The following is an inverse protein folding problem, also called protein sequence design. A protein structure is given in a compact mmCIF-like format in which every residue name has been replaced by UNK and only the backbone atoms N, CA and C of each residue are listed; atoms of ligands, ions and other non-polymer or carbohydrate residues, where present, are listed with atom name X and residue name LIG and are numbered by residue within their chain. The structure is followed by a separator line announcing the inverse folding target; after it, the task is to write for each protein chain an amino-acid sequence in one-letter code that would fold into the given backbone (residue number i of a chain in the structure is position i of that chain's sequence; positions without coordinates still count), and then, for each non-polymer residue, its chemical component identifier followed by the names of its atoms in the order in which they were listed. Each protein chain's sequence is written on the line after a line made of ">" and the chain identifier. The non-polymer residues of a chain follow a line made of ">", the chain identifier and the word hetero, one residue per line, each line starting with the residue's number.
data_IF_451398636021
#
_entry.id   IF_451398636021
#
_cell.length_a   1.000
_cell.length_b   1.000
_cell.length_c   1.000
_cell.angle_alpha   90.00
_cell.angle_beta   90.00
_cell.angle_gamma   90.00
#
_symmetry.space_group_name_H-M   'P 1'
#
loop_
_entity.id
_entity.type
_entity.pdbx_description
1 polymer ?
#
# COMPACT_ATOMS: atom_id res chain seq x y z
N UNK A 1 31.41 -16.45 -26.59
CA UNK A 1 30.18 -17.17 -26.15
C UNK A 1 29.28 -16.44 -25.08
N UNK A 2 28.25 -15.99 -25.61
CA UNK A 2 27.07 -15.67 -25.06
C UNK A 2 26.67 -16.41 -24.05
N UNK A 3 26.90 -16.13 -22.84
CA UNK A 3 25.70 -17.04 -21.65
C UNK A 3 24.81 -16.58 -21.47
N UNK A 4 24.01 -17.87 -22.14
CA UNK A 4 22.16 -17.88 -22.07
C UNK A 4 21.76 -17.50 -20.41
N UNK A 5 21.19 -16.32 -20.54
CA UNK A 5 20.56 -15.79 -19.28
C UNK A 5 19.52 -16.42 -18.73
N UNK A 6 19.18 -17.50 -17.90
CA UNK A 6 18.73 -18.27 -17.15
C UNK A 6 16.95 -17.54 -17.24
N UNK A 7 15.90 -18.17 -18.20
CA UNK A 7 14.95 -17.69 -18.24
C UNK A 7 13.89 -16.99 -17.26
N UNK A 8 13.65 -17.85 -15.75
CA UNK A 8 14.16 -17.25 -14.70
C UNK A 8 14.16 -15.57 -13.93
N UNK A 9 15.45 -15.55 -14.59
CA UNK A 9 16.02 -14.16 -14.43
C UNK A 9 15.58 -12.80 -15.57
N UNK A 10 15.05 -13.41 -16.67
CA UNK A 10 14.44 -12.45 -17.10
C UNK A 10 13.17 -12.23 -16.67
N UNK A 11 12.25 -13.14 -16.72
CA UNK A 11 10.99 -12.83 -16.03
C UNK A 11 11.22 -11.99 -14.65
N UNK A 12 11.85 -12.04 -13.93
CA UNK A 12 11.97 -10.98 -12.44
C UNK A 12 12.43 -10.20 -13.00
N UNK A 13 13.66 -9.73 -13.67
CA UNK A 13 13.73 -8.89 -14.48
C UNK A 13 12.52 -7.82 -15.21
N UNK A 14 11.75 -8.25 -15.94
CA UNK A 14 10.21 -8.10 -16.80
C UNK A 14 9.96 -7.07 -15.29
N UNK A 15 9.50 -7.96 -14.24
CA UNK A 15 8.60 -7.43 -13.15
C UNK A 15 9.43 -6.52 -12.38
N UNK A 16 10.25 -6.33 -12.15
CA UNK A 16 11.38 -4.95 -11.46
C UNK A 16 11.19 -3.78 -12.63
N UNK A 17 11.52 -4.33 -13.84
CA UNK A 17 11.40 -3.09 -14.56
C UNK A 17 10.14 -2.37 -14.93
N UNK A 18 8.99 -3.25 -15.27
CA UNK A 18 7.94 -2.68 -14.75
C UNK A 18 7.08 -2.04 -13.90
N UNK A 19 7.55 -2.39 -12.74
CA UNK A 19 7.39 -2.19 -11.20
C UNK A 19 8.02 -0.69 -11.39
N UNK A 20 9.09 0.05 -12.10
CA UNK A 20 9.94 1.33 -12.11
C UNK A 20 8.65 1.94 -13.19
N UNK A 21 8.81 1.60 -14.09
CA UNK A 21 7.88 2.51 -15.20
C UNK A 21 6.48 2.39 -14.52
N UNK A 22 5.90 1.91 -14.25
CA UNK A 22 4.16 2.15 -13.82
C UNK A 22 4.31 2.88 -12.44
N UNK A 23 5.70 2.78 -11.72
CA UNK A 23 5.27 4.19 -10.11
C UNK A 23 5.60 5.36 -11.28
N UNK A 24 6.55 5.55 -12.12
CA UNK A 24 6.84 6.53 -13.17
C UNK A 24 5.88 7.43 -13.65
N UNK A 25 5.40 6.31 -14.94
CA UNK A 25 4.75 6.60 -15.42
C UNK A 25 3.34 6.82 -15.29
N UNK A 26 3.02 5.75 -14.81
CA UNK A 26 1.48 5.50 -14.31
C UNK A 26 1.30 3.85 -15.08
N UNK A 27 0.61 3.36 -14.83
CA UNK A 27 0.37 1.97 -15.72
C UNK A 27 -0.76 1.99 -17.09
N UNK A 28 -1.48 2.73 -16.52
CA UNK A 28 -2.24 3.27 -18.25
C UNK A 28 -1.39 3.71 -19.09
N UNK A 29 -0.49 4.57 -18.74
CA UNK A 29 0.64 4.83 -20.09
C UNK A 29 1.43 4.05 -20.45
N UNK A 30 1.90 3.54 -19.87
CA UNK A 30 3.07 2.08 -20.29
C UNK A 30 2.44 0.92 -20.43
N UNK A 31 3.26 0.65 -21.91
CA UNK A 31 2.88 -0.61 -22.88
C UNK A 31 3.88 -1.83 -22.65
N UNK A 32 3.60 -2.68 -23.10
CA UNK A 32 4.50 -4.04 -23.40
C UNK A 32 5.88 -3.71 -24.02
N UNK A 33 5.36 -3.06 -24.75
CA UNK A 33 6.81 -2.44 -26.04
C UNK A 33 7.90 -1.63 -25.42
N UNK A 34 6.83 -0.41 -24.36
CA UNK A 34 7.73 0.03 -23.70
C UNK A 34 8.71 -0.43 -22.55
N UNK A 35 8.29 -1.54 -21.82
CA UNK A 35 9.05 -2.14 -20.65
C UNK A 35 10.36 -3.19 -21.78
N UNK A 36 9.58 -3.91 -22.92
CA UNK A 36 10.89 -4.50 -24.04
C UNK A 36 11.63 -3.63 -24.12
N UNK A 37 11.74 -2.52 -24.81
CA UNK A 37 12.48 -0.66 -25.33
C UNK A 37 13.47 -0.66 -23.85
N UNK A 38 13.01 -0.21 -22.60
CA UNK A 38 13.69 -0.48 -21.67
C UNK A 38 14.49 -1.39 -21.45
N UNK A 39 14.10 -2.56 -21.44
CA UNK A 39 14.72 -3.65 -21.06
C UNK A 39 16.22 -4.24 -21.83
N UNK A 40 15.57 -3.88 -23.15
CA UNK A 40 16.78 -4.00 -24.37
C UNK A 40 16.21 -5.42 -25.00
N UNK A 41 15.01 -5.90 -24.92
CA UNK A 41 14.60 -6.74 -25.47
C UNK A 41 13.51 -6.94 -26.48
N UNK A 42 13.46 -8.12 -27.09
CA UNK A 42 12.32 -7.80 -28.42
C UNK A 42 10.87 -8.41 -27.53
N UNK A 43 10.11 -7.14 -28.30
CA UNK A 43 8.15 -7.83 -27.60
C UNK A 43 8.19 -9.39 -27.75
N UNK A 44 8.60 -9.73 -28.50
CA UNK A 44 8.21 -11.67 -28.82
C UNK A 44 8.91 -12.16 -27.55
N UNK A 45 10.25 -11.85 -27.29
CA UNK A 45 10.60 -12.24 -26.18
C UNK A 45 10.18 -11.79 -24.47
N UNK A 46 9.53 -10.55 -24.31
CA UNK A 46 8.72 -10.16 -23.26
C UNK A 46 7.46 -11.25 -23.08
N UNK A 47 6.71 -11.32 -24.38
CA UNK A 47 5.41 -12.27 -24.56
C UNK A 47 5.49 -13.49 -24.34
N UNK A 48 7.00 -14.58 -24.16
CA UNK A 48 7.22 -15.43 -23.60
C UNK A 48 7.07 -15.81 -22.47
N UNK A 49 7.14 -15.00 -21.61
CA UNK A 49 7.40 -14.51 -20.19
C UNK A 49 5.66 -14.36 -19.77
N UNK A 50 5.25 -12.90 -20.24
CA UNK A 50 3.78 -12.44 -20.35
C UNK A 50 2.63 -12.16 -20.98
N UNK A 51 1.84 -13.07 -20.99
CA UNK A 51 0.98 -13.15 -22.01
C UNK A 51 0.38 -11.69 -22.67
N UNK A 52 0.31 -10.57 -21.41
CA UNK A 52 -0.43 -9.28 -21.48
C UNK A 52 -0.09 -8.24 -20.13
N UNK A 53 -0.09 -7.27 -20.17
CA UNK A 53 -0.03 -6.60 -19.06
C UNK A 53 -0.22 -6.20 -17.70
N UNK A 54 -1.70 -6.88 -18.08
CA UNK A 54 -2.26 -7.21 -16.92
C UNK A 54 -1.85 -8.53 -15.91
N UNK A 55 -1.63 -9.25 -16.89
CA UNK A 55 -0.65 -10.77 -16.13
C UNK A 55 0.62 -9.94 -15.33
N UNK A 56 1.34 -9.08 -15.80
CA UNK A 56 2.57 -8.30 -14.81
C UNK A 56 1.95 -7.52 -13.61
N UNK A 57 1.30 -6.59 -13.83
CA UNK A 57 0.35 -5.79 -12.57
C UNK A 57 0.13 -7.11 -11.70
N UNK A 58 -0.44 -8.46 -11.98
CA UNK A 58 -0.88 -9.18 -11.35
C UNK A 58 0.11 -9.84 -10.28
N UNK A 59 1.16 -9.60 -11.35
CA UNK A 59 2.29 -10.34 -10.39
C UNK A 59 2.96 -9.46 -9.46
N UNK A 60 2.81 -8.22 -10.06
CA UNK A 60 3.42 -7.13 -9.12
C UNK A 60 2.28 -6.95 -7.71
N UNK A 61 0.99 -7.04 -8.17
CA UNK A 61 0.11 -6.94 -6.66
C UNK A 61 0.56 -8.76 -5.40
N UNK A 62 0.63 -9.20 -6.43
CA UNK A 62 1.25 -10.91 -5.67
C UNK A 62 2.39 -10.22 -4.57
N UNK A 63 3.08 -9.70 -5.34
CA UNK A 63 4.58 -9.74 -4.43
C UNK A 63 4.52 -8.71 -3.03
N UNK A 64 3.59 -7.18 -3.60
CA UNK A 64 2.99 -6.60 -2.56
C UNK A 64 1.72 -7.17 -1.76
N UNK A 65 0.94 -8.15 -2.00
CA UNK A 65 0.34 -8.86 -0.78
C UNK A 65 1.20 -9.84 0.36
N UNK A 66 2.59 -10.67 -0.90
CA UNK A 66 3.44 -11.42 0.05
C UNK A 66 4.27 -10.61 1.07
N UNK A 67 4.54 -9.33 0.73
CA UNK A 67 4.97 -7.88 1.42
C UNK A 67 4.36 -7.57 2.83
N UNK A 68 3.00 -7.23 2.66
CA UNK A 68 2.25 -7.21 3.55
C UNK A 68 2.12 -8.20 4.42
N UNK A 69 1.35 -9.59 3.96
CA UNK A 69 1.65 -10.81 4.99
C UNK A 69 3.07 -10.94 6.04
N UNK A 70 4.26 -10.81 5.42
CA UNK A 70 5.22 -10.41 6.02
C UNK A 70 5.20 -9.64 7.54
N UNK A 71 4.78 -8.23 6.84
CA UNK A 71 4.15 -7.28 8.25
C UNK A 71 3.32 -7.79 9.31
N UNK A 72 2.63 -8.14 8.78
CA UNK A 72 1.23 -8.93 9.85
C UNK A 72 1.64 -10.06 10.38
N UNK A 73 2.63 -10.71 10.10
CA UNK A 73 3.20 -11.81 10.59
C UNK A 73 3.64 -12.08 11.83
N UNK A 74 3.82 -10.72 12.47
CA UNK A 74 4.67 -10.31 13.46
C UNK A 74 4.61 -10.91 14.75
N UNK A 75 5.34 -11.05 15.64
CA UNK A 75 5.01 -12.36 16.51
C UNK A 75 3.98 -12.02 17.61
N UNK A 76 3.08 -13.02 17.89
CA UNK A 76 1.87 -12.95 18.90
C UNK A 76 2.35 -12.88 19.73
N UNK A 77 1.92 -11.92 21.12
CA UNK A 77 2.63 -12.45 22.21
C UNK A 77 2.48 -11.56 23.21
N UNK A 78 2.21 -10.31 22.68
CA UNK A 78 2.22 -9.15 23.53
C UNK A 78 0.75 -8.27 22.85
N UNK A 79 0.05 -7.37 23.80
CA UNK A 79 -1.05 -6.68 23.23
C UNK A 79 -0.35 -5.45 22.39
N UNK A 80 -1.05 -5.21 21.33
CA UNK A 80 -0.55 -4.31 20.56
C UNK A 80 -0.69 -2.79 21.41
N UNK A 81 0.26 -1.70 21.50
CA UNK A 81 0.25 -0.10 21.59
C UNK A 81 -0.07 0.07 20.84
N UNK A 82 -0.06 1.69 21.12
CA UNK A 82 0.01 2.96 20.18
C UNK A 82 1.36 2.95 19.20
N UNK A 83 2.55 2.71 20.19
CA UNK A 83 3.82 2.56 18.97
C UNK A 83 4.16 1.39 18.01
N UNK A 84 2.78 0.12 18.29
CA UNK A 84 3.06 -0.78 17.21
C UNK A 84 2.32 -0.35 16.29
N UNK A 85 1.28 0.29 16.21
CA UNK A 85 0.31 0.89 15.62
C UNK A 85 0.83 2.20 14.59
N UNK A 86 1.46 2.60 14.66
CA UNK A 86 2.49 3.67 14.52
C UNK A 86 3.47 3.51 13.17
N UNK A 87 4.49 1.86 13.90
CA UNK A 87 5.50 1.57 13.28
C UNK A 87 4.86 0.56 12.06
N UNK A 88 3.22 0.26 12.08
CA UNK A 88 2.59 -0.53 11.06
C UNK A 88 2.37 0.32 10.30
N UNK A 89 2.37 1.57 10.46
CA UNK A 89 1.46 1.88 9.87
C UNK A 89 2.31 2.77 8.62
N UNK A 90 3.89 3.10 9.35
CA UNK A 90 5.17 3.76 8.51
C UNK A 90 5.57 2.31 7.61
N UNK A 91 5.41 1.19 7.91
CA UNK A 91 5.79 -0.12 7.23
C UNK A 91 4.44 -0.42 5.97
N UNK A 92 3.61 -0.07 6.51
CA UNK A 92 2.93 -0.19 5.22
C UNK A 92 2.53 1.10 4.33
N UNK A 93 2.90 2.27 4.47
CA UNK A 93 3.16 3.21 3.67
C UNK A 93 4.08 3.07 3.04
N UNK A 94 5.30 3.14 3.39
CA UNK A 94 6.80 2.23 2.84
C UNK A 94 6.41 1.26 1.80
N UNK A 95 5.15 0.17 2.03
CA UNK A 95 5.39 -0.73 1.43
C UNK A 95 3.94 -0.39 -0.19
N UNK A 96 3.58 0.36 0.36
CA UNK A 96 2.20 1.10 -1.44
C UNK A 96 3.08 2.11 -1.56
N UNK A 97 3.84 2.40 -0.85
CA UNK A 97 5.15 3.78 -1.68
C UNK A 97 5.62 2.81 -2.99
N UNK A 98 6.20 1.37 -2.49
CA UNK A 98 6.86 1.34 -3.48
C UNK A 98 6.27 0.41 -4.74
N UNK A 99 4.83 0.18 -4.29
CA UNK A 99 4.24 0.04 -5.58
C UNK A 99 3.06 1.16 -5.60
N UNK A 100 3.43 2.55 -5.75
CA UNK A 100 2.55 3.02 -5.70
C UNK A 100 1.47 3.27 -6.47
N UNK A 101 1.90 2.79 -7.66
CA UNK A 101 0.69 2.80 -9.06
C UNK A 101 -0.18 2.06 -8.91
N UNK A 102 -0.11 1.18 -7.93
CA UNK A 102 -1.19 0.66 -7.60
C UNK A 102 -2.73 1.23 -7.10
N UNK A 103 -2.57 2.49 -6.15
CA UNK A 103 -2.84 3.20 -5.64
C UNK A 103 -2.81 4.26 -5.89
N UNK A 104 -2.43 5.06 -6.75
CA UNK A 104 -3.00 6.42 -7.47
C UNK A 104 -3.97 5.88 -8.86
N UNK A 105 -3.50 4.56 -9.62
CA UNK A 105 -4.52 4.35 -10.60
C UNK A 105 -5.53 3.42 -10.45
N UNK A 106 -5.61 3.13 -9.04
CA UNK A 106 -6.16 2.14 -8.42
C UNK A 106 -8.05 1.66 -9.22
N UNK A 107 -8.86 2.87 -9.66
CA UNK A 107 -9.39 2.77 -10.52
C UNK A 107 -9.83 1.93 -11.83
N UNK A 108 -8.52 2.16 -13.20
CA UNK A 108 -8.01 1.81 -13.90
C UNK A 108 -7.85 0.23 -13.37
N UNK A 109 -6.94 0.45 -12.34
CA UNK A 109 -6.05 -1.10 -12.39
C UNK A 109 -7.27 -2.04 -11.90
N UNK A 110 -8.40 -1.54 -11.35
CA UNK A 110 -9.36 -3.18 -10.61
C UNK A 110 -10.64 -3.16 -11.45
N UNK A 111 -10.68 -2.17 -12.55
CA UNK A 111 -11.93 -1.97 -13.75
C UNK A 111 -11.15 -3.51 -14.89
N UNK A 112 -10.19 -3.59 -15.06
CA UNK A 112 -9.32 -4.08 -16.43
C UNK A 112 -9.37 -5.73 -15.54
N UNK A 113 -9.00 -6.07 -14.60
CA UNK A 113 -9.25 -7.27 -14.08
C UNK A 113 -10.03 -7.67 -13.02
N UNK A 114 -11.27 -8.50 -12.85
CA UNK A 114 -11.98 -8.82 -12.03
C UNK A 114 -11.61 -9.76 -10.86
N UNK A 115 -10.17 -10.45 -10.77
CA UNK A 115 -9.44 -11.23 -10.30
C UNK A 115 -8.93 -10.22 -9.24
N UNK A 116 -8.16 -9.19 -9.87
CA UNK A 116 -7.43 -8.25 -9.27
C UNK A 116 -8.47 -7.51 -8.35
N UNK A 117 -9.29 -6.86 -8.49
CA UNK A 117 -10.36 -6.19 -8.10
C UNK A 117 -10.84 -7.48 -6.75
N UNK A 118 -10.80 -8.56 -7.26
CA UNK A 118 -11.34 -9.31 -5.46
C UNK A 118 -9.85 -9.29 -4.90
N UNK A 119 -8.81 -9.39 -5.01
CA UNK A 119 -7.94 -9.30 -3.97
C UNK A 119 -7.39 -8.55 -3.81
N UNK A 120 -7.93 -7.11 -4.33
CA UNK A 120 -8.02 -5.26 -4.01
C UNK A 120 -9.09 -5.33 -2.98
N UNK A 121 -9.94 -5.91 -3.07
CA UNK A 121 -11.20 -6.15 -2.06
C UNK A 121 -10.97 -6.92 -0.52
N UNK A 122 -10.24 -7.91 -0.63
CA UNK A 122 -9.96 -8.98 0.48
C UNK A 122 -8.59 -7.85 1.39
N UNK A 123 -7.81 -7.17 0.51
CA UNK A 123 -6.89 -6.39 1.21
C UNK A 123 -7.77 -5.43 1.97
N UNK A 124 -8.33 -4.51 0.92
CA UNK A 124 -8.92 -3.47 2.55
C UNK A 124 -9.82 -4.07 3.19
N UNK A 125 -10.05 -4.78 3.02
CA UNK A 125 -11.45 -5.88 4.61
C UNK A 125 -10.52 -7.19 5.27
N UNK A 126 -9.12 -7.02 4.94
CA UNK A 126 -7.97 -7.48 5.91
C UNK A 126 -7.49 -6.22 6.68
N UNK A 127 -7.45 -5.09 5.90
CA UNK A 127 -7.12 -3.88 6.82
C UNK A 127 -8.05 -3.15 8.05
N UNK A 128 -9.43 -3.77 7.57
CA UNK A 128 -9.96 -3.07 8.35
C UNK A 128 -10.57 -3.82 9.58
N UNK A 129 -10.30 -5.41 8.96
CA UNK A 129 -10.17 -6.18 10.44
C UNK A 129 -9.28 -5.71 11.39
N UNK A 130 -8.07 -5.38 10.84
CA UNK A 130 -7.14 -5.83 11.41
C UNK A 130 -6.88 -4.16 12.64
N UNK A 131 -7.76 -3.31 12.03
CA UNK A 131 -7.89 -2.07 12.60
C UNK A 131 -8.70 -2.29 13.96
N UNK A 132 -10.11 -3.08 13.75
CA UNK A 132 -11.14 -3.54 14.68
C UNK A 132 -10.51 -4.01 15.63
N UNK A 133 -9.65 -5.43 15.28
CA UNK A 133 -9.07 -5.94 16.39
C UNK A 133 -7.97 -4.97 17.14
N UNK A 134 -7.55 -4.20 16.83
CA UNK A 134 -6.32 -3.52 17.54
C UNK A 134 -7.38 -2.41 18.22
N UNK A 135 -8.61 -1.68 17.37
CA UNK A 135 -9.16 -0.74 18.38
C UNK A 135 -9.65 -1.94 19.79
N UNK A 136 -9.95 -2.75 19.61
CA UNK A 136 -10.66 -3.29 20.54
C UNK A 136 -9.91 -3.73 21.51
N UNK A 137 -8.81 -4.49 21.18
CA UNK A 137 -7.54 -4.21 22.07
C UNK A 137 -7.24 -2.98 23.09
N UNK A 138 -7.11 -2.02 22.66
CA UNK A 138 -7.38 -0.48 23.18
C UNK A 138 -8.09 -0.08 24.01
N UNK A 139 -9.28 -0.72 23.64
CA UNK A 139 -10.48 -0.57 24.56
C UNK A 139 -10.62 -1.46 25.78
N UNK A 140 -9.81 -2.57 25.75
CA UNK A 140 -10.29 -4.05 26.27
C UNK A 140 -8.72 -3.38 27.74
N UNK A 141 -7.77 -2.82 27.28
CA UNK A 141 -6.83 -2.40 27.82
C UNK A 141 -6.87 -0.54 28.68
N UNK A 142 -7.97 -0.61 28.27
CA UNK A 142 -8.51 1.00 29.07
C UNK A 142 -7.99 2.31 28.27
N UNK A 143 -6.97 1.70 27.24
CA UNK A 143 -6.36 2.85 26.54
C UNK A 143 -7.38 4.01 25.43
N UNK A 144 -8.75 2.71 25.31
CA UNK A 144 -9.52 3.97 24.21
C UNK A 144 -11.18 3.89 24.77
N UNK A 145 -11.77 4.65 24.57
CA UNK A 145 -13.09 4.59 24.38
C UNK A 145 -14.03 4.94 23.46
N UNK A 146 -14.37 3.85 22.39
CA UNK A 146 -15.11 3.76 21.30
C UNK A 146 -16.60 2.57 21.72
N UNK A 147 -17.86 2.43 21.24
CA UNK A 147 -18.24 1.38 21.22
C UNK A 147 -18.13 0.61 19.12
N UNK A 148 -18.84 -0.59 19.48
CA UNK A 148 -18.74 -1.39 18.39
C UNK A 148 -18.94 -0.47 17.20
N UNK A 149 -19.79 0.01 17.20
CA UNK A 149 -20.24 1.14 15.87
C UNK A 149 -19.25 2.26 15.43
N UNK A 150 -18.65 2.73 16.52
CA UNK A 150 -17.78 3.81 16.43
C UNK A 150 -16.30 3.18 15.77
N UNK A 151 -15.73 1.88 16.45
CA UNK A 151 -14.97 0.90 15.99
C UNK A 151 -15.30 0.24 14.21
N UNK A 152 -16.34 0.58 13.86
CA UNK A 152 -16.54 -0.40 12.90
C UNK A 152 -16.51 1.06 12.12
N UNK A 153 -16.65 2.01 11.77
CA UNK A 153 -17.14 3.53 11.24
C UNK A 153 -15.48 3.59 11.00
N UNK A 154 -14.77 3.78 12.29
CA UNK A 154 -13.36 4.36 11.94
C UNK A 154 -12.65 3.65 11.43
N UNK A 155 -12.92 2.43 11.29
CA UNK A 155 -11.96 0.87 10.26
C UNK A 155 -12.27 1.63 8.78
N UNK A 156 -13.42 1.74 8.64
CA UNK A 156 -13.81 1.72 7.25
C UNK A 156 -13.20 3.50 6.30
N UNK A 157 -12.88 4.61 7.67
CA UNK A 157 -12.24 5.52 7.45
C UNK A 157 -10.88 5.32 7.14
N UNK A 158 -10.47 4.49 7.93
CA UNK A 158 -8.71 4.39 7.76
C UNK A 158 -8.11 3.75 6.81
N UNK A 159 -9.45 3.02 5.98
CA UNK A 159 -9.41 2.11 4.85
C UNK A 159 -9.22 3.03 4.14
N UNK A 160 -10.34 4.16 3.88
CA UNK A 160 -10.77 4.65 3.19
C UNK A 160 -9.32 5.55 3.04
N UNK A 161 -9.08 6.63 4.06
CA UNK A 161 -8.05 7.35 4.09
C UNK A 161 -6.36 6.90 3.52
N UNK A 162 -5.85 5.56 4.10
CA UNK A 162 -5.01 4.98 3.72
C UNK A 162 -4.80 4.73 2.57
N UNK A 163 -6.30 3.94 1.55
CA UNK A 163 -6.30 3.50 0.26
C UNK A 163 -5.86 5.17 -0.77
N UNK A 164 -6.71 6.02 -0.33
CA UNK A 164 -6.83 6.55 -1.25
C UNK A 164 -5.71 7.89 -1.11
N UNK A 165 -5.19 8.02 -0.26
CA UNK A 165 -4.16 9.12 0.29
C UNK A 165 -3.37 9.69 -0.75
N UNK A 166 -2.90 8.76 -1.44
CA UNK A 166 -1.76 9.15 -2.41
C UNK A 166 -2.66 9.62 -3.81
N UNK A 167 -3.71 9.60 -3.87
CA UNK A 167 -4.35 10.27 -5.05
C UNK A 167 -5.13 11.34 -4.78
N UNK A 168 -5.30 11.65 -3.67
CA UNK A 168 -5.38 12.75 -2.66
C UNK A 168 -4.50 13.84 -2.72
N UNK A 169 -2.95 13.27 -2.50
CA UNK A 169 -1.91 13.86 -1.67
C UNK A 169 -1.33 14.62 -3.99
N UNK A 170 -1.51 13.92 -4.93
CA UNK A 170 -1.23 13.91 -5.90
C UNK A 170 -1.82 15.40 -6.70
N UNK A 171 -3.57 15.25 -6.73
CA UNK A 171 -4.16 16.14 -6.83
C UNK A 171 -4.00 17.65 -5.85
N UNK A 172 -4.04 17.57 -4.55
CA UNK A 172 -3.54 18.52 -3.77
C UNK A 172 -2.49 19.23 -3.77
N UNK A 173 -1.36 18.24 -4.27
CA UNK A 173 0.34 19.35 -4.17
C UNK A 173 0.65 19.40 -6.03
N UNK A 174 -0.12 18.96 -7.23
CA UNK A 174 0.51 19.12 -8.45
C UNK A 174 -0.74 19.78 -9.53
N UNK A 175 -2.12 19.94 -8.85
CA UNK A 175 -3.18 20.02 -9.63
C UNK A 175 -3.40 18.77 -10.36
N UNK A 176 -2.90 17.36 -10.14
CA UNK A 176 -3.11 16.19 -10.73
C UNK A 176 -2.04 16.41 -12.02
N UNK A 177 -0.77 17.10 -12.37
CA UNK A 177 0.01 17.35 -13.16
C UNK A 177 1.28 16.36 -12.83
N UNK A 178 2.27 15.62 -13.10
CA UNK A 178 3.56 15.50 -12.41
C UNK A 178 3.83 14.44 -11.80
N UNK A 179 5.30 14.40 -11.68
CA UNK A 179 5.36 13.08 -10.90
C UNK A 179 4.95 12.95 -9.53
N UNK A 180 4.93 12.20 -8.91
CA UNK A 180 4.73 12.35 -7.49
C UNK A 180 5.61 12.86 -6.86
N UNK A 181 6.05 13.79 -5.79
CA UNK A 181 7.03 13.97 -5.43
C UNK A 181 7.20 13.79 -4.29
N UNK A 182 8.59 13.20 -3.44
CA UNK A 182 8.46 12.26 -2.39
C UNK A 182 7.39 12.28 -1.80
N UNK A 183 6.63 11.02 -1.27
CA UNK A 183 5.80 11.24 -0.45
C UNK A 183 6.01 11.49 0.62
N UNK A 184 5.19 12.47 1.65
CA UNK A 184 5.56 12.30 3.10
C UNK A 184 4.56 11.08 4.22
N UNK A 185 5.58 10.16 3.86
CA UNK A 185 5.20 9.22 4.39
C UNK A 185 4.57 8.99 5.93
N UNK A 186 4.92 10.02 6.76
CA UNK A 186 4.96 10.24 8.06
C UNK A 186 3.66 11.46 8.48
N UNK A 187 3.42 11.96 7.57
CA UNK A 187 1.91 12.93 7.05
C UNK A 187 0.93 11.60 6.50
N UNK A 188 0.85 10.78 5.70
CA UNK A 188 0.37 9.54 5.42
C UNK A 188 -0.28 9.00 7.14
N UNK A 189 0.88 8.35 7.46
CA UNK A 189 0.90 7.86 9.08
C UNK A 189 0.11 8.68 10.41
N UNK A 190 0.55 10.09 10.31
CA UNK A 190 -0.44 11.10 10.99
C UNK A 190 -1.59 11.19 10.66
N UNK A 191 -2.34 11.15 9.15
CA UNK A 191 -3.11 11.33 8.98
C UNK A 191 -4.17 10.24 9.26
N UNK A 192 -4.28 9.28 9.22
CA UNK A 192 -4.56 7.51 9.71
C UNK A 192 -5.04 7.58 11.04
N UNK A 193 -3.79 7.93 11.98
CA UNK A 193 -3.43 7.86 13.56
C UNK A 193 -4.22 9.14 14.08
N UNK A 194 -4.43 10.54 13.36
CA UNK A 194 -5.55 11.71 14.03
C UNK A 194 -6.61 10.96 13.95
N UNK A 195 -7.21 9.99 12.91
CA UNK A 195 -8.65 9.17 13.08
C UNK A 195 -8.96 8.82 14.32
N UNK A 196 -8.20 7.91 14.64
CA UNK A 196 -8.04 7.38 16.41
C UNK A 196 -8.05 8.17 17.30
N UNK A 197 -7.15 9.30 17.34
CA UNK A 197 -6.82 9.98 18.03
C UNK A 197 -7.70 10.50 19.41
N UNK A 198 -9.26 10.94 18.85
CA UNK A 198 -10.21 11.71 19.55
C UNK A 198 -10.71 10.60 20.51
N UNK A 199 -10.54 9.10 20.29
CA UNK A 199 -10.87 8.02 21.23
C UNK A 199 -9.96 7.75 22.13
N UNK A 200 -8.47 7.85 22.02
CA UNK A 200 -7.74 7.73 22.76
C UNK A 200 -7.19 8.47 24.30
N UNK A 201 -7.02 7.78 25.70
CA UNK A 201 -7.16 8.34 26.67
C UNK A 201 -6.18 7.90 27.48
N UNK A 202 -5.90 8.94 28.33
CA UNK A 202 -4.74 9.00 29.32
C UNK A 202 -3.44 8.47 29.15
N UNK A 203 -2.69 7.68 29.58
CA UNK A 203 -1.38 7.66 28.76
C UNK A 203 -0.85 7.78 27.08
N UNK A 204 -2.18 6.80 26.67
CA UNK A 204 -2.07 6.43 25.49
C UNK A 204 -2.35 7.83 24.40
N UNK A 205 -3.15 8.26 24.78
CA UNK A 205 -3.31 9.46 24.21
C UNK A 205 -2.15 11.15 24.25
N UNK A 206 -1.71 10.98 26.00
CA UNK A 206 -0.17 12.44 26.07
C UNK A 206 0.99 11.27 25.06
N UNK A 207 1.01 9.61 24.76
CA UNK A 207 2.18 9.63 23.93
C UNK A 207 1.83 9.59 22.63
N UNK A 208 0.57 9.37 21.79
CA UNK A 208 0.08 10.19 20.52
C UNK A 208 1.08 11.57 20.19
N UNK A 209 0.46 12.31 21.13
CA UNK A 209 0.23 13.89 21.14
C UNK A 209 2.18 14.47 20.70
N UNK A 210 2.75 13.47 21.77
CA UNK A 210 4.24 13.43 21.37
C UNK A 210 5.01 13.29 20.67
N UNK A 211 4.26 11.76 19.78
CA UNK A 211 4.95 11.28 18.73
C UNK A 211 4.50 11.87 17.56
N UNK A 212 3.14 12.82 17.48
CA UNK A 212 2.69 13.69 16.66
C UNK A 212 3.26 14.66 16.03
N UNK A 213 4.03 15.21 17.30
CA UNK A 213 4.83 16.95 16.89
C UNK A 213 5.65 16.56 15.69
N UNK A 214 6.37 15.96 15.74
CA UNK A 214 7.21 15.20 14.54
C UNK A 214 6.91 15.84 12.82
N UNK A 215 5.22 15.48 13.62
CA UNK A 215 4.43 15.09 12.03
C UNK A 215 4.06 16.92 11.54
N UNK A 216 4.10 17.48 12.14
CA UNK A 216 3.70 19.15 11.78
C UNK A 216 4.04 20.54 11.74
#
# INVERSE_FOLDING_TARGET
>A
MAERKRPRRTRERIVDTSLLLFNDSGAPHVTTADIAAEMGISPGNLYYHFGNKDEIVGELFAAFEQRLDALLSAPAGRVADIEDLWLFLHLLFEAMWDYRFLFRDLDDVVSRDRRLAARFTRFMRRGADTVIELCRSLVATGAMRATEREIAALADNVVIVATYWMSYQRIAMSGGKGPIGAMNLDRAAYQVLSLIAPFLLGSTRTLFDRLSQDYL
#
